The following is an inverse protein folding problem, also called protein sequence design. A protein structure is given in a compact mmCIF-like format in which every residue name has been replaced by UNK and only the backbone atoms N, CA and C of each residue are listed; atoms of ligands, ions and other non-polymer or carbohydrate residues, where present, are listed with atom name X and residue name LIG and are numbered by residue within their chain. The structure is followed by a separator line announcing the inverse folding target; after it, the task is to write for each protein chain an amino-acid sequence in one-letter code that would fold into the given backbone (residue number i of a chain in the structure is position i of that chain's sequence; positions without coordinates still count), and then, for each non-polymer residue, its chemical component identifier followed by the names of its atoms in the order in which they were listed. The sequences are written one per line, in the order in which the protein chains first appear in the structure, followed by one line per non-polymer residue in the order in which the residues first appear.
data_IF_720734693069
#
_entry.id   IF_720734693069
#
_cell.length_a   1.000
_cell.length_b   1.000
_cell.length_c   1.000
_cell.angle_alpha   90.00
_cell.angle_beta   90.00
_cell.angle_gamma   90.00
#
_symmetry.space_group_name_H-M   'P 1'
#
loop_
_entity.id
_entity.type
_entity.pdbx_description
1 polymer ?
#
# COMPACT_ATOMS: atom_id res chain seq x y z
N UNK A 1 -10.26 11.59 -6.12
CA UNK A 1 -11.59 11.53 -6.60
C UNK A 1 -12.39 11.87 -7.36
N UNK A 2 -13.03 11.34 -8.18
CA UNK A 2 -14.13 10.76 -9.46
C UNK A 2 -15.18 11.33 -9.42
N UNK A 3 -16.19 11.65 -10.48
CA UNK A 3 -17.06 12.50 -10.99
C UNK A 3 -18.32 10.61 -11.26
N UNK A 4 -18.86 10.61 -10.53
CA UNK A 4 -19.78 9.64 -10.93
C UNK A 4 -20.71 9.57 -12.36
N UNK A 5 -21.09 10.32 -12.40
CA UNK A 5 -22.16 10.69 -13.49
C UNK A 5 -21.55 10.53 -14.96
N UNK A 6 -20.24 11.18 -14.82
CA UNK A 6 -19.27 10.82 -16.01
C UNK A 6 -18.94 9.21 -16.07
N UNK A 7 -18.77 8.62 -14.74
CA UNK A 7 -18.65 7.11 -15.14
C UNK A 7 -19.38 6.58 -15.73
N UNK A 8 -20.83 6.91 -15.05
CA UNK A 8 -22.30 6.21 -15.68
C UNK A 8 -22.43 6.41 -16.99
N UNK A 9 -22.50 7.94 -16.92
CA UNK A 9 -22.56 7.52 -18.78
C UNK A 9 -21.34 7.26 -20.01
N UNK A 10 -20.54 7.55 -19.62
CA UNK A 10 -19.46 7.43 -20.48
C UNK A 10 -18.44 6.31 -20.34
N UNK A 11 -18.21 5.81 -18.78
CA UNK A 11 -17.35 4.72 -18.63
C UNK A 11 -16.26 5.37 -18.21
N UNK A 12 -16.54 6.59 -18.51
CA UNK A 12 -15.05 7.54 -17.86
C UNK A 12 -14.64 8.07 -16.75
N UNK A 13 -13.36 7.38 -16.44
CA UNK A 13 -13.20 8.61 -14.81
C UNK A 13 -12.73 10.28 -14.73
N UNK A 14 -13.82 11.25 -14.74
CA UNK A 14 -12.90 12.24 -14.84
C UNK A 14 -13.23 12.67 -13.23
N UNK A 15 -11.62 13.47 -13.02
CA UNK A 15 -11.01 13.99 -11.55
C UNK A 15 -12.36 14.90 -11.80
N UNK A 16 -12.53 15.19 -10.17
CA UNK A 16 -12.74 16.46 -9.35
C UNK A 16 -11.65 17.18 -9.42
N UNK A 17 -12.10 18.84 -9.56
CA UNK A 17 -11.10 19.43 -9.53
C UNK A 17 -11.34 21.13 -8.46
N UNK A 18 -10.50 20.43 -7.97
CA UNK A 18 -10.81 22.22 -6.83
C UNK A 18 -11.15 23.71 -7.43
N UNK A 19 -12.07 23.76 -7.03
CA UNK A 19 -12.69 25.36 -8.07
C UNK A 19 -12.47 26.31 -6.42
N UNK A 20 -11.82 27.49 -6.15
CA UNK A 20 -12.24 28.50 -4.97
C UNK A 20 -12.76 29.68 -5.92
N UNK A 21 -13.86 30.02 -5.59
CA UNK A 21 -14.34 31.24 -5.28
C UNK A 21 -14.53 32.53 -4.01
N UNK A 22 -14.58 33.51 -4.47
CA UNK A 22 -14.82 35.23 -3.28
C UNK A 22 -16.19 34.84 -3.43
N UNK A 23 -16.96 35.22 -2.32
CA UNK A 23 -18.45 35.55 -2.46
C UNK A 23 -18.92 36.67 -1.02
N UNK A 24 -19.48 37.73 -1.63
CA UNK A 24 -20.02 38.49 -0.75
C UNK A 24 -19.01 39.77 -0.49
N UNK A 25 -19.17 40.76 0.16
CA UNK A 25 -18.46 42.17 0.09
C UNK A 25 -17.47 41.79 1.40
N UNK A 26 -17.28 40.46 2.11
CA UNK A 26 -16.47 40.27 3.13
C UNK A 26 -15.47 38.82 2.60
N UNK A 27 -15.69 38.90 1.26
CA UNK A 27 -14.52 38.34 0.28
C UNK A 27 -14.56 36.73 0.48
N UNK A 28 -15.27 36.00 0.99
CA UNK A 28 -15.41 34.80 1.85
C UNK A 28 -14.51 33.78 0.99
N UNK A 29 -13.71 33.16 1.01
CA UNK A 29 -13.28 31.68 0.39
C UNK A 29 -13.60 31.11 0.53
N UNK A 30 -14.61 30.07 -0.26
CA UNK A 30 -15.67 29.02 -0.67
C UNK A 30 -14.54 28.42 -1.53
N UNK A 31 -14.41 27.16 -1.08
CA UNK A 31 -14.02 25.97 -2.20
C UNK A 31 -14.90 24.67 -2.04
N UNK A 32 -14.74 25.07 -3.38
CA UNK A 32 -15.66 23.71 -4.02
C UNK A 32 -14.87 22.50 -4.97
N UNK A 33 -15.04 20.94 -4.67
CA UNK A 33 -14.90 20.19 -5.83
C UNK A 33 -15.64 20.56 -7.04
N UNK A 34 -15.41 20.29 -8.31
CA UNK A 34 -16.30 20.25 -9.34
C UNK A 34 -15.39 19.47 -10.82
N UNK A 35 -16.22 19.01 -11.15
CA UNK A 35 -16.00 17.82 -12.15
C UNK A 35 -15.35 18.19 -13.47
N UNK A 36 -14.17 17.62 -13.89
CA UNK A 36 -13.15 18.65 -14.95
C UNK A 36 -13.86 18.84 -16.11
N UNK A 37 -14.79 17.67 -16.67
CA UNK A 37 -15.62 17.54 -17.65
C UNK A 37 -16.51 18.80 -17.80
N UNK A 38 -17.16 18.86 -16.90
CA UNK A 38 -18.03 19.92 -16.57
C UNK A 38 -17.09 21.21 -16.68
N UNK A 39 -16.02 21.55 -16.56
CA UNK A 39 -14.90 23.03 -15.83
C UNK A 39 -14.91 23.02 -17.66
N UNK A 40 -14.53 22.12 -18.47
CA UNK A 40 -13.41 22.25 -19.49
C UNK A 40 -14.43 22.37 -20.79
N UNK A 41 -15.38 21.34 -20.80
CA UNK A 41 -16.08 20.84 -21.90
C UNK A 41 -17.53 21.06 -21.69
N UNK A 42 -18.11 21.14 -20.58
CA UNK A 42 -19.82 21.87 -20.20
C UNK A 42 -20.63 20.69 -20.45
N UNK A 43 -19.93 19.51 -20.41
CA UNK A 43 -20.53 18.34 -20.85
C UNK A 43 -21.46 17.54 -19.91
N UNK A 44 -21.01 18.10 -18.70
CA UNK A 44 -21.40 17.16 -16.94
C UNK A 44 -22.33 17.96 -16.31
N UNK A 45 -23.46 17.35 -16.04
CA UNK A 45 -24.94 18.25 -14.96
C UNK A 45 -24.30 18.03 -13.24
N UNK A 46 -23.46 17.62 -13.10
CA UNK A 46 -22.92 16.88 -11.94
C UNK A 46 -22.49 18.24 -11.12
N UNK A 47 -23.12 18.09 -9.81
CA UNK A 47 -23.21 19.62 -8.85
C UNK A 47 -21.97 19.83 -8.41
N UNK A 48 -21.78 20.84 -8.16
CA UNK A 48 -20.24 21.62 -7.29
C UNK A 48 -20.66 20.87 -5.69
N UNK A 49 -19.37 20.24 -5.21
CA UNK A 49 -19.69 19.72 -3.94
C UNK A 49 -18.61 20.88 -2.91
N UNK A 50 -18.79 21.16 -1.78
CA UNK A 50 -18.67 21.69 -0.88
C UNK A 50 -17.30 20.61 -0.15
N UNK A 51 -15.49 21.60 -0.02
CA UNK A 51 -14.44 20.94 0.16
C UNK A 51 -14.98 20.25 1.46
N UNK A 52 -15.23 20.86 2.73
CA UNK A 52 -15.27 21.07 3.75
C UNK A 52 -16.01 19.98 4.37
N UNK A 53 -17.77 19.63 2.93
CA UNK A 53 -18.40 18.89 3.03
C UNK A 53 -18.22 17.47 2.75
N UNK A 54 -17.25 17.35 1.75
CA UNK A 54 -16.59 15.84 1.03
C UNK A 54 -15.94 15.50 2.44
N UNK A 55 -14.80 16.36 2.54
CA UNK A 55 -13.70 15.67 3.67
C UNK A 55 -14.55 14.96 4.95
N UNK A 56 -14.58 16.29 5.64
CA UNK A 56 -15.51 15.47 6.69
C UNK A 56 -16.59 14.11 6.57
N UNK A 57 -17.65 14.14 4.93
CA UNK A 57 -18.14 12.46 5.10
C UNK A 57 -16.80 11.73 4.52
N UNK A 58 -15.84 11.68 4.03
CA UNK A 58 -14.67 10.75 3.91
C UNK A 58 -13.73 10.43 5.26
N UNK A 59 -13.94 11.48 6.14
CA UNK A 59 -13.62 11.07 7.59
C UNK A 59 -14.64 10.41 8.29
N UNK A 60 -15.64 11.05 8.15
CA UNK A 60 -16.50 10.13 9.08
C UNK A 60 -16.90 8.28 8.23
N UNK A 61 -16.69 8.41 6.84
CA UNK A 61 -17.03 6.64 6.58
C UNK A 61 -15.56 6.34 6.97
N UNK A 62 -14.31 7.04 6.90
CA UNK A 62 -13.20 6.22 7.32
C UNK A 62 -13.88 5.63 8.78
N UNK A 63 -14.26 6.47 9.73
CA UNK A 63 -14.55 6.41 11.15
C UNK A 63 -15.57 4.63 11.36
N UNK A 64 -16.75 5.13 10.77
CA UNK A 64 -17.82 4.34 10.54
C UNK A 64 -17.71 2.62 10.17
N UNK A 65 -16.62 2.64 9.14
CA UNK A 65 -16.21 1.34 8.47
C UNK A 65 -14.90 0.60 8.90
N UNK A 66 -14.11 1.46 8.97
CA UNK A 66 -12.35 1.23 9.20
C UNK A 66 -12.12 1.06 11.08
N UNK A 67 -12.64 2.02 11.48
CA UNK A 67 -12.31 2.37 13.25
C UNK A 67 -13.56 2.09 13.88
N UNK A 68 -14.21 1.28 13.58
CA UNK A 68 -15.41 0.58 14.48
C UNK A 68 -14.69 -0.25 15.28
N UNK A 69 -15.66 -0.30 16.23
CA UNK A 69 -15.21 -1.15 17.03
C UNK A 69 -15.21 -2.78 17.11
N UNK A 70 -16.63 -3.17 16.22
CA UNK A 70 -16.80 -4.02 15.44
C UNK A 70 -15.91 -4.40 14.51
N UNK A 71 -15.29 -3.49 13.46
CA UNK A 71 -14.16 -3.81 13.03
C UNK A 71 -12.56 -4.44 13.21
N UNK A 72 -12.58 -4.08 14.12
CA UNK A 72 -10.92 -4.14 14.27
C UNK A 72 -10.36 -5.53 14.88
N UNK A 73 -11.46 -6.89 15.24
CA UNK A 73 -10.86 -8.01 15.59
C UNK A 73 -11.09 -8.49 13.79
N UNK A 74 -12.17 -7.83 13.02
CA UNK A 74 -12.10 -8.70 11.59
C UNK A 74 -10.55 -8.05 10.92
N UNK A 75 -10.24 -6.86 10.72
CA UNK A 75 -9.04 -6.09 10.75
C UNK A 75 -7.77 -7.00 10.88
N UNK A 76 -7.73 -7.16 12.39
CA UNK A 76 -6.45 -7.87 12.92
C UNK A 76 -6.39 -9.40 12.36
N UNK A 77 -7.66 -9.72 12.03
CA UNK A 77 -7.75 -11.07 11.57
C UNK A 77 -7.08 -11.39 10.32
N UNK A 78 -7.83 -10.83 9.19
CA UNK A 78 -7.20 -10.15 8.09
C UNK A 78 -5.53 -9.92 7.70
N UNK A 79 -5.24 -8.94 8.42
CA UNK A 79 -4.19 -8.54 8.87
C UNK A 79 -3.30 -9.77 8.94
N UNK A 80 -3.41 -10.69 10.06
CA UNK A 80 -2.66 -11.73 10.62
C UNK A 80 -2.73 -12.82 9.41
N UNK A 81 -3.94 -13.22 8.69
CA UNK A 81 -4.13 -13.64 7.46
C UNK A 81 -2.94 -13.44 6.41
N UNK A 82 -3.14 -12.08 5.99
CA UNK A 82 -2.38 -11.82 5.10
C UNK A 82 -0.86 -11.96 5.22
N UNK A 83 -0.57 -11.37 6.82
CA UNK A 83 0.88 -11.59 7.00
C UNK A 83 1.53 -13.51 6.83
N UNK A 84 0.82 -14.12 7.51
CA UNK A 84 0.85 -15.83 7.19
C UNK A 84 0.78 -16.06 6.15
N UNK A 85 0.18 -15.64 5.42
CA UNK A 85 -0.19 -15.91 3.79
C UNK A 85 1.72 -15.78 3.14
N UNK A 86 1.81 -14.23 3.13
CA UNK A 86 3.28 -13.36 3.33
C UNK A 86 4.57 -14.42 3.97
N UNK A 87 4.20 -14.49 5.14
CA UNK A 87 5.69 -14.93 5.70
C UNK A 87 6.02 -16.85 4.95
N UNK A 88 4.68 -17.51 4.56
CA UNK A 88 4.62 -19.02 4.26
C UNK A 88 5.20 -18.99 3.18
N UNK A 89 4.94 -17.87 1.82
CA UNK A 89 5.48 -17.63 0.67
C UNK A 89 6.89 -17.47 0.87
N UNK A 90 7.83 -16.14 1.83
CA UNK A 90 8.72 -16.36 1.98
C UNK A 90 9.98 -17.40 2.31
N UNK A 91 9.05 -17.81 3.02
CA UNK A 91 9.40 -18.86 3.87
C UNK A 91 9.99 -20.03 2.71
N UNK A 92 8.92 -20.69 1.98
CA UNK A 92 8.83 -21.77 0.50
C UNK A 92 10.24 -21.25 -0.36
N UNK A 93 10.67 -19.54 -0.52
CA UNK A 93 11.47 -18.82 -0.97
C UNK A 93 12.97 -19.25 -0.62
N UNK A 94 13.12 -18.81 0.69
CA UNK A 94 14.21 -19.21 1.50
C UNK A 94 14.78 -20.22 1.95
N UNK A 95 13.29 -21.92 2.18
CA UNK A 95 13.91 -22.85 1.94
C UNK A 95 14.51 -23.25 0.43
N UNK A 96 13.45 -22.94 -0.40
CA UNK A 96 14.22 -23.13 -1.97
C UNK A 96 16.05 -22.52 -2.58
N UNK A 97 16.10 -21.95 -1.75
CA UNK A 97 17.39 -20.67 -2.13
C UNK A 97 18.20 -21.63 -1.10
N UNK A 98 17.91 -22.02 0.26
CA UNK A 98 18.92 -22.90 1.13
C UNK A 98 19.07 -24.19 0.33
N UNK A 99 18.15 -24.74 -0.46
CA UNK A 99 18.40 -26.25 -0.82
C UNK A 99 19.37 -25.91 -2.15
N UNK A 100 19.24 -24.64 -2.92
CA UNK A 100 20.43 -24.21 -3.75
C UNK A 100 21.60 -24.16 -3.27
N UNK A 101 21.93 -23.24 -2.54
CA UNK A 101 23.02 -22.90 -1.85
C UNK A 101 24.17 -24.01 -1.57
N UNK A 102 22.93 -25.10 -0.92
CA UNK A 102 23.44 -26.70 -0.39
C UNK A 102 24.51 -27.46 -1.43
N UNK A 103 23.55 -27.00 -2.78
CA UNK A 103 23.85 -27.67 -3.91
C UNK A 103 25.72 -26.90 -4.33
N UNK A 104 25.55 -25.86 -4.36
CA UNK A 104 26.52 -24.50 -4.84
C UNK A 104 27.92 -25.08 -3.98
N UNK A 105 27.77 -25.26 -2.37
CA UNK A 105 28.81 -25.05 -1.55
C UNK A 105 29.10 -26.71 -1.14
N UNK A 106 28.32 -27.86 -1.97
CA UNK A 106 28.90 -29.06 -2.42
C UNK A 106 29.80 -29.14 -3.52
N UNK A 107 29.67 -28.18 -4.57
CA UNK A 107 30.26 -28.19 -5.51
C UNK A 107 31.65 -27.64 -5.78
N UNK A 108 31.45 -26.45 -4.69
CA UNK A 108 32.87 -25.74 -4.65
C UNK A 108 33.77 -26.65 -3.88
N UNK A 109 32.86 -27.49 -2.44
CA UNK A 109 34.03 -28.46 -2.09
C UNK A 109 34.62 -29.31 -2.85
N UNK A 110 33.96 -30.29 -3.68
CA UNK A 110 34.66 -30.90 -4.89
C UNK A 110 35.76 -30.35 -6.29
N UNK A 111 35.47 -29.45 -6.16
CA UNK A 111 36.49 -28.49 -7.00
C UNK A 111 37.78 -28.30 -5.82
N UNK A 112 37.17 -27.73 -4.90
CA UNK A 112 38.74 -27.93 -3.52
C UNK A 112 39.45 -29.07 -3.37
N UNK A 113 38.51 -29.92 -3.15
CA UNK A 113 39.17 -31.25 -3.03
C UNK A 113 39.87 -31.99 -4.42
N UNK A 114 39.48 -31.85 -5.93
CA UNK A 114 40.00 -31.98 -7.04
C UNK A 114 41.33 -31.26 -7.08
N UNK A 115 41.80 -30.03 -6.67
CA UNK A 115 42.61 -29.25 -7.10
C UNK A 115 43.76 -29.79 -5.92
N UNK A 116 42.95 -30.01 -4.72
CA UNK A 116 44.14 -30.37 -3.68
C UNK A 116 44.68 -31.95 -3.79
N UNK A 117 43.75 -32.86 -5.08
CA UNK A 117 44.23 -33.97 -5.38
C UNK A 117 45.31 -33.86 -6.27
N UNK A 118 46.04 -32.49 -6.52
CA UNK A 118 46.83 -32.59 -7.78
C UNK A 118 46.28 -31.65 -9.06
N UNK A 119 45.15 -31.52 -9.46
CA UNK A 119 44.27 -31.69 -10.96
C UNK A 119 44.13 -30.21 -10.69
N UNK A 120 45.11 -29.36 -10.83
CA UNK A 120 44.67 -27.72 -10.64
C UNK A 120 44.85 -27.30 -12.28
N UNK A 121 43.78 -26.95 -13.17
CA UNK A 121 43.28 -26.29 -14.58
C UNK A 121 42.84 -25.08 -13.55
N UNK A 122 43.01 -24.15 -14.93
CA UNK A 122 42.63 -22.74 -14.84
C UNK A 122 41.12 -22.87 -14.51
N UNK A 123 40.58 -23.30 -15.74
CA UNK A 123 39.10 -23.72 -15.76
C UNK A 123 38.62 -24.34 -14.11
N UNK A 124 39.15 -24.42 -13.14
CA UNK A 124 38.58 -25.08 -11.94
C UNK A 124 38.78 -24.00 -11.07
N UNK A 125 39.79 -22.93 -11.16
CA UNK A 125 39.59 -21.73 -10.51
C UNK A 125 38.82 -20.94 -11.19
N UNK A 126 38.24 -20.87 -12.14
CA UNK A 126 37.61 -19.91 -13.01
C UNK A 126 36.44 -20.43 -12.18
N UNK A 127 35.89 -21.49 -12.45
CA UNK A 127 34.76 -22.02 -12.09
C UNK A 127 34.02 -22.17 -10.17
N UNK A 128 35.38 -22.42 -9.52
CA UNK A 128 35.47 -22.19 -8.38
C UNK A 128 35.35 -20.51 -7.96
N UNK A 129 35.66 -19.46 -8.53
CA UNK A 129 35.35 -17.69 -8.40
C UNK A 129 33.87 -17.78 -8.66
N UNK A 130 33.47 -18.34 -9.99
CA UNK A 130 31.78 -17.92 -10.51
C UNK A 130 30.64 -18.71 -9.26
N UNK A 131 31.45 -19.73 -8.60
CA UNK A 131 30.42 -20.64 -7.72
C UNK A 131 30.50 -20.05 -6.30
N UNK A 132 31.58 -19.06 -5.64
CA UNK A 132 32.07 -18.02 -4.81
C UNK A 132 30.59 -17.03 -4.78
N UNK A 133 30.97 -16.24 -5.98
CA UNK A 133 29.80 -15.07 -6.24
C UNK A 133 28.63 -15.87 -6.15
N UNK A 134 28.01 -16.71 -6.73
CA UNK A 134 26.73 -17.39 -6.78
C UNK A 134 26.42 -17.41 -5.25
N UNK A 135 27.10 -18.12 -4.61
CA UNK A 135 27.03 -18.36 -2.88
C UNK A 135 26.42 -16.85 -2.31
N UNK A 136 27.53 -15.87 -2.62
CA UNK A 136 27.53 -14.61 -1.69
C UNK A 136 26.74 -13.62 -2.07
N UNK A 137 25.87 -13.73 -3.42
CA UNK A 137 24.39 -13.37 -4.04
C UNK A 137 23.49 -14.33 -3.40
N UNK A 138 23.47 -15.72 -3.35
CA UNK A 138 22.18 -16.00 -2.45
C UNK A 138 22.32 -15.84 -0.79
N UNK A 139 23.18 -15.53 -0.17
CA UNK A 139 23.29 -15.63 1.04
C UNK A 139 22.90 -14.38 1.57
N UNK A 140 23.05 -13.22 0.58
CA UNK A 140 22.60 -11.99 0.41
C UNK A 140 21.31 -11.97 0.40
N UNK A 141 20.67 -12.90 -1.06
CA UNK A 141 18.80 -12.80 -1.13
C UNK A 141 18.55 -13.46 0.03
N UNK A 142 19.03 -14.11 0.94
CA UNK A 142 18.24 -14.80 1.94
C UNK A 142 17.99 -13.44 3.21
N UNK A 143 19.72 -13.20 3.64
CA UNK A 143 19.45 -12.37 4.75
C UNK A 143 18.11 -11.23 3.82
N UNK A 144 18.11 -10.94 3.14
CA UNK A 144 17.15 -9.82 2.17
C UNK A 144 15.99 -10.34 3.01
N UNK A 145 15.49 -11.43 2.41
CA UNK A 145 14.24 -12.26 2.22
C UNK A 145 13.62 -12.15 4.20
N UNK A 146 15.01 -12.44 4.81
CA UNK A 146 14.53 -12.37 6.35
C UNK A 146 14.02 -11.32 6.96
N UNK A 147 15.24 -10.34 6.46
CA UNK A 147 14.80 -8.67 7.34
C UNK A 147 13.13 -8.54 6.67
N UNK A 148 12.74 -9.06 5.66
CA UNK A 148 11.58 -8.60 5.20
C UNK A 148 10.28 -9.22 5.90
N UNK A 149 10.38 -10.52 6.18
CA UNK A 149 9.33 -10.92 7.35
C UNK A 149 9.08 -10.05 8.36
N UNK A 150 7.43 -10.27 8.68
CA UNK A 150 6.67 -9.57 9.79
C UNK A 150 7.11 -10.64 10.82
N UNK A 151 7.58 -9.94 11.79
CA UNK A 151 8.14 -11.29 12.96
C UNK A 151 7.30 -11.15 14.26
N UNK A 152 6.65 -9.69 14.06
CA UNK A 152 4.94 -9.89 15.23
C UNK A 152 3.74 -9.92 14.95
N UNK A 153 2.76 -10.74 15.54
CA UNK A 153 1.44 -10.71 15.61
C UNK A 153 0.97 -9.27 15.31
N UNK A 154 -0.42 -8.87 14.82
CA UNK A 154 -0.65 -7.66 14.83
C UNK A 154 -1.78 -7.99 15.59
N UNK A 155 -1.96 -6.94 17.16
CA UNK A 155 -2.38 -7.17 18.38
C UNK A 155 -3.80 -6.07 17.76
N UNK A 156 -5.31 -6.39 18.95
CA UNK A 156 -5.85 -5.56 18.76
C UNK A 156 -5.60 -4.25 19.28
N UNK A 157 -4.90 -3.96 20.46
CA UNK A 157 -4.53 -2.79 21.02
C UNK A 157 -3.27 -2.26 20.03
N UNK A 158 -2.72 -2.69 19.20
CA UNK A 158 -1.95 -1.90 18.30
C UNK A 158 -2.54 -1.24 17.45
N UNK A 159 -4.03 -1.62 16.77
CA UNK A 159 -4.83 -1.45 16.02
C UNK A 159 -5.80 -0.22 16.38
N UNK A 160 -6.27 -0.57 17.69
CA UNK A 160 -6.42 0.88 18.92
C UNK A 160 -5.68 2.06 18.77
N UNK A 161 -4.34 1.35 18.95
CA UNK A 161 -3.39 2.66 19.10
C UNK A 161 -3.45 3.71 17.57
N UNK A 162 -2.99 2.79 16.54
CA UNK A 162 -3.09 3.86 15.84
C UNK A 162 -4.41 4.40 15.43
N UNK A 163 -5.76 3.63 15.54
CA UNK A 163 -6.88 4.71 15.53
C UNK A 163 -7.40 5.74 16.27
N UNK A 164 -6.35 5.71 17.56
CA UNK A 164 -6.56 7.02 18.43
C UNK A 164 -5.54 8.10 18.18
N UNK A 165 -4.82 7.78 17.63
CA UNK A 165 -3.56 8.57 16.80
C UNK A 165 -3.71 9.26 15.78
N UNK A 166 -4.72 8.77 14.46
CA UNK A 166 -5.62 8.94 14.00
C UNK A 166 -6.47 10.16 14.23
N UNK A 167 -7.57 9.72 15.06
CA UNK A 167 -8.57 10.77 16.09
C UNK A 167 -7.72 12.16 16.46
N UNK A 168 -6.68 11.90 16.98
CA UNK A 168 -5.71 13.22 17.52
C UNK A 168 -5.03 13.88 16.08
N UNK A 169 -4.75 13.33 15.66
CA UNK A 169 -4.06 14.17 14.16
C UNK A 169 -5.85 14.97 13.28
N UNK A 170 -6.73 14.45 13.32
CA UNK A 170 -8.21 15.16 12.72
C UNK A 170 -8.03 16.04 14.30
N UNK A 171 -8.44 16.23 15.15
CA UNK A 171 -8.50 16.70 15.90
C UNK A 171 -7.34 17.86 16.52
N UNK A 172 -6.19 18.11 16.02
CA UNK A 172 -5.13 19.10 15.54
C UNK A 172 -5.58 19.21 14.41
N UNK A 173 -5.79 18.82 13.25
CA UNK A 173 -5.88 19.66 12.44
C UNK A 173 -4.82 19.10 11.48
N UNK A 174 -3.90 18.20 11.60
CA UNK A 174 -2.87 17.88 11.01
C UNK A 174 -3.03 17.04 10.00
N UNK A 175 -3.10 18.07 8.39
CA UNK A 175 -3.53 18.03 7.26
C UNK A 175 -2.54 16.91 6.83
N UNK A 176 -1.43 16.87 6.66
CA UNK A 176 -0.33 16.20 6.29
C UNK A 176 -0.35 14.40 6.71
N UNK A 177 -0.51 14.16 7.85
CA UNK A 177 -0.31 12.96 8.52
C UNK A 177 -2.30 12.55 8.21
N UNK A 178 -3.28 13.36 8.44
CA UNK A 178 -4.24 13.03 7.75
C UNK A 178 -4.68 12.93 6.25
N UNK A 179 -4.01 13.58 5.59
CA UNK A 179 -3.45 12.53 3.92
C UNK A 179 -2.61 11.55 3.80
N UNK A 180 -2.39 11.10 4.35
CA UNK A 180 -1.32 10.19 4.65
C UNK A 180 -2.29 8.67 4.70
N UNK A 181 -3.06 8.91 5.50
CA UNK A 181 -3.49 8.27 6.58
C UNK A 181 -5.01 7.87 5.50
N UNK A 182 -5.36 9.15 5.09
CA UNK A 182 -6.37 8.87 4.17
C UNK A 182 -6.35 8.03 2.65
N UNK A 183 -5.10 8.19 2.44
CA UNK A 183 -4.53 7.50 1.07
C UNK A 183 -3.98 6.14 1.34
N UNK A 184 -4.30 5.59 2.82
CA UNK A 184 -3.24 4.31 2.63
C UNK A 184 -4.65 3.53 2.77
N UNK A 185 -6.17 3.84 2.89
CA UNK A 185 -7.31 2.97 3.28
C UNK A 185 -8.34 3.53 2.08
N UNK A 186 -8.33 4.15 1.55
CA UNK A 186 -9.04 4.88 0.67
C UNK A 186 -8.37 4.44 -0.38
N UNK A 187 -9.24 3.79 -2.24
CA UNK A 187 -8.92 3.72 -2.78
C UNK A 187 -9.07 4.81 -4.18
N UNK A 188 -10.69 5.12 -3.92
CA UNK A 188 -11.11 6.21 -4.42
C UNK A 188 -12.23 6.94 -4.06
N UNK A 189 -13.00 7.80 -4.08
CA UNK A 189 -13.70 9.04 -3.71
C UNK A 189 -14.89 9.12 -4.79
N UNK A 190 -16.22 8.59 -5.15
CA UNK A 190 -16.95 8.82 -6.05
C UNK A 190 -18.12 9.75 -6.29
N UNK A 191 -17.86 10.70 -6.57
CA UNK A 191 -19.51 11.86 -6.28
C UNK A 191 -20.20 11.81 -7.64
N UNK A 192 -21.24 11.72 -6.93
CA UNK A 192 -22.71 11.39 -7.71
C UNK A 192 -23.14 12.93 -7.91
N UNK A 193 -24.43 13.26 -8.25
CA UNK A 193 -25.42 14.32 -8.32
C UNK A 193 -26.08 14.35 -6.61
N UNK A 194 -25.98 13.21 -6.33
CA UNK A 194 -27.46 12.63 -4.67
C UNK A 194 -26.74 12.21 -4.02
N UNK A 195 -25.64 11.54 -4.03
CA UNK A 195 -24.64 10.87 -2.84
C UNK A 195 -22.78 10.83 -3.08
N UNK A 196 -22.26 10.07 -2.44
CA UNK A 196 -20.93 10.22 -2.61
C UNK A 196 -20.44 8.97 -2.11
N UNK A 197 -19.61 7.86 -3.10
CA UNK A 197 -19.55 6.77 -2.22
C UNK A 197 -17.74 6.85 -2.10
N UNK A 198 -17.29 6.37 -0.82
CA UNK A 198 -15.76 6.13 -0.58
C UNK A 198 -15.75 4.64 -0.95
N UNK A 199 -14.60 4.15 -1.82
CA UNK A 199 -14.15 2.86 -2.16
C UNK A 199 -12.98 2.79 -1.36
N UNK A 200 -13.18 1.85 -0.30
CA UNK A 200 -11.68 1.38 0.33
C UNK A 200 -10.96 0.17 0.35
N UNK A 201 -9.41 0.22 -0.02
CA UNK A 201 -8.63 -0.68 -0.28
C UNK A 201 -8.72 -2.25 0.33
N UNK A 202 -9.46 -2.18 1.14
CA UNK A 202 -10.27 -3.10 2.36
C UNK A 202 -11.49 -2.96 2.49
N UNK A 203 -12.95 -3.72 2.35
CA UNK A 203 -13.79 -3.85 2.59
C UNK A 203 -14.36 -4.94 3.00
N UNK A 204 -14.63 -4.47 4.55
CA UNK A 204 -15.12 -5.55 5.66
C UNK A 204 -16.46 -6.11 5.02
#
# INVERSE_FOLDING_TARGET
MVCGECLKREGKAYSMMGNCKHSGRSKLKHVTYRCSNRANRKSCDNKEIRREYIENYVLDQLEKNIFSEKAIPILVKKLNDYQQTFSSSTDKEIEALNGELHKVEKNIRNIVDAVAGGRAHSSLVERLTELEQRKADMETSIAELSIKQPRNEISEEMVRGLFKNFRKFIAEKNVFEVRKFVGSYVEKVIVYKDHVEVVFFFSC
#
